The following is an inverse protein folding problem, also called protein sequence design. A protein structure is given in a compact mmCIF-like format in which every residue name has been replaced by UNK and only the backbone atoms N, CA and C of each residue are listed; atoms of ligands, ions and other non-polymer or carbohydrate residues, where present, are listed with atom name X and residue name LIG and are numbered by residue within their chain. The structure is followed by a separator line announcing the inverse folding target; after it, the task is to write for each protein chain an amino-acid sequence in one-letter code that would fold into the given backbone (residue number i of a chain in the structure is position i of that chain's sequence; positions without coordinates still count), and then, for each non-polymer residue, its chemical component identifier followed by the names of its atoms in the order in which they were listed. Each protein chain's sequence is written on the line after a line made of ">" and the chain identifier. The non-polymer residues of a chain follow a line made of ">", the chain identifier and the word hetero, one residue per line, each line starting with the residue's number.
data_IF_630247673777
#
_entry.id   IF_630247673777
#
_cell.length_a   1.000
_cell.length_b   1.000
_cell.length_c   1.000
_cell.angle_alpha   90.00
_cell.angle_beta   90.00
_cell.angle_gamma   90.00
#
_symmetry.space_group_name_H-M   'P 1'
#
loop_
_entity.id
_entity.type
_entity.pdbx_description
1 polymer ?
#
# COMPACT_ATOMS: atom_id res chain seq x y z
N UNK A 1 9.43 -19.89 -14.34
CA UNK A 1 9.70 -18.43 -14.39
C UNK A 1 9.32 -17.59 -13.07
N UNK A 2 8.77 -18.39 -12.10
CA UNK A 2 8.52 -17.40 -10.47
C UNK A 2 9.71 -17.83 -9.75
N UNK A 3 10.90 -18.62 -9.72
CA UNK A 3 12.48 -19.33 -9.41
C UNK A 3 13.06 -17.97 -10.12
N UNK A 4 13.52 -17.35 -11.01
CA UNK A 4 14.12 -16.17 -11.40
C UNK A 4 13.77 -14.93 -11.26
N UNK A 5 12.83 -14.28 -11.07
CA UNK A 5 12.80 -12.86 -11.08
C UNK A 5 12.83 -12.36 -9.61
N UNK A 6 13.20 -13.04 -8.64
CA UNK A 6 13.17 -12.34 -6.94
C UNK A 6 12.38 -11.87 -6.79
N UNK A 7 11.27 -12.15 -5.60
CA UNK A 7 10.44 -11.27 -4.36
C UNK A 7 10.60 -9.77 -4.55
N UNK A 8 12.22 -9.23 -4.39
CA UNK A 8 12.77 -8.31 -4.74
C UNK A 8 12.54 -6.81 -5.83
N UNK A 9 12.15 -8.08 -7.23
CA UNK A 9 12.06 -6.88 -8.39
C UNK A 9 10.20 -7.25 -8.73
N UNK A 10 9.66 -8.13 -7.83
CA UNK A 10 8.19 -7.97 -7.75
C UNK A 10 7.53 -6.58 -6.95
N UNK A 11 8.03 -6.26 -5.57
CA UNK A 11 8.00 -5.62 -4.31
C UNK A 11 8.08 -3.77 -5.18
N UNK A 12 9.69 -3.95 -5.96
CA UNK A 12 9.63 -2.60 -6.84
C UNK A 12 8.71 -2.32 -8.04
N UNK A 13 8.44 -3.57 -8.60
CA UNK A 13 7.44 -2.86 -9.83
C UNK A 13 6.20 -2.22 -9.32
N UNK A 14 5.46 -2.77 -8.09
CA UNK A 14 4.78 -2.47 -7.52
C UNK A 14 4.49 -1.01 -6.59
N UNK A 15 5.59 -0.77 -6.60
CA UNK A 15 6.22 0.33 -6.00
C UNK A 15 6.27 1.24 -6.84
N UNK A 16 6.94 1.16 -8.10
CA UNK A 16 6.96 2.09 -8.97
C UNK A 16 5.61 2.73 -9.55
N UNK A 17 4.74 0.72 -9.93
CA UNK A 17 3.44 1.67 -10.47
C UNK A 17 2.49 2.27 -9.01
N UNK A 18 2.59 2.12 -7.84
CA UNK A 18 1.85 3.15 -6.90
C UNK A 18 2.35 4.55 -6.84
N UNK A 19 4.04 4.87 -7.04
CA UNK A 19 4.65 5.57 -7.31
C UNK A 19 4.17 6.47 -8.53
N UNK A 20 4.10 6.12 -9.68
CA UNK A 20 3.56 6.45 -11.19
C UNK A 20 2.51 7.47 -10.92
N UNK A 21 1.85 6.34 -10.47
CA UNK A 21 -0.12 6.99 -9.99
C UNK A 21 -0.56 8.06 -9.19
N UNK A 22 0.16 7.64 -8.08
CA UNK A 22 0.37 8.98 -7.20
C UNK A 22 1.13 10.30 -7.76
N UNK A 23 1.87 10.20 -8.40
CA UNK A 23 2.42 11.55 -9.42
C UNK A 23 1.49 11.73 -10.30
N UNK A 24 0.62 10.91 -10.85
CA UNK A 24 -0.26 11.01 -12.46
C UNK A 24 -1.37 12.06 -11.20
N UNK A 25 -2.03 11.95 -10.24
CA UNK A 25 -2.78 12.73 -9.18
C UNK A 25 -2.00 13.89 -9.71
N UNK A 26 -1.23 14.28 -9.38
CA UNK A 26 -0.90 16.10 -9.83
C UNK A 26 -1.34 16.81 -10.77
N UNK A 27 -1.96 16.39 -11.94
CA UNK A 27 -2.43 16.36 -13.09
C UNK A 27 -3.81 16.11 -13.30
N UNK A 28 -4.54 16.26 -12.19
CA UNK A 28 -5.90 15.53 -12.12
C UNK A 28 -6.38 16.78 -11.68
N UNK A 29 -6.92 17.38 -13.20
CA UNK A 29 -7.80 18.20 -13.32
C UNK A 29 -9.56 18.01 -13.39
N UNK A 30 -9.74 17.09 -14.35
CA UNK A 30 -11.20 16.63 -14.11
C UNK A 30 -12.01 15.22 -13.54
N UNK A 31 -12.53 15.55 -13.21
CA UNK A 31 -13.57 14.31 -12.19
C UNK A 31 -13.62 12.83 -12.72
N UNK A 32 -13.86 13.28 -14.45
CA UNK A 32 -13.20 11.76 -14.59
C UNK A 32 -11.68 10.94 -14.23
N UNK A 33 -11.15 12.17 -14.92
CA UNK A 33 -9.68 11.56 -14.95
C UNK A 33 -9.69 11.19 -13.21
N UNK A 34 -9.63 12.09 -12.28
CA UNK A 34 -9.81 11.39 -10.93
C UNK A 34 -10.44 10.01 -10.94
N UNK A 35 -11.45 9.32 -11.29
CA UNK A 35 -12.10 8.46 -11.04
C UNK A 35 -11.30 7.19 -11.28
N UNK A 36 -10.33 7.20 -13.07
CA UNK A 36 -9.87 6.73 -13.73
C UNK A 36 -8.48 6.10 -12.85
N UNK A 37 -7.81 7.54 -12.25
CA UNK A 37 -6.61 7.09 -11.28
C UNK A 37 -7.30 6.45 -10.32
N UNK A 38 -8.37 6.37 -9.76
CA UNK A 38 -8.50 5.55 -8.38
C UNK A 38 -8.66 4.43 -8.81
N UNK A 39 -9.43 4.05 -9.85
CA UNK A 39 -9.40 2.25 -10.56
C UNK A 39 -8.15 1.89 -10.51
N UNK A 40 -6.95 2.76 -11.28
CA UNK A 40 -5.54 2.11 -10.98
C UNK A 40 -4.78 1.86 -10.32
N UNK A 41 -5.21 2.72 -8.70
CA UNK A 41 -4.46 2.86 -8.01
C UNK A 41 -5.38 1.63 -7.38
N UNK A 42 -6.16 1.37 -7.35
CA UNK A 42 -7.30 0.35 -6.25
C UNK A 42 -6.68 -0.90 -7.26
N UNK A 43 -6.39 -1.00 -8.36
CA UNK A 43 -5.80 -2.10 -9.25
C UNK A 43 -4.40 -2.39 -8.76
N UNK A 44 -3.56 -1.43 -9.12
CA UNK A 44 -2.50 -1.12 -7.99
C UNK A 44 -2.21 -1.73 -6.66
N UNK A 45 -3.01 -1.33 -5.94
CA UNK A 45 -3.43 -2.00 -4.61
C UNK A 45 -3.66 -3.53 -3.79
N UNK A 46 -4.46 -3.47 -5.19
CA UNK A 46 -4.65 -5.17 -4.98
C UNK A 46 -3.23 -6.41 -5.28
N UNK A 47 -2.94 -5.72 -6.05
CA UNK A 47 -1.14 -6.40 -6.12
C UNK A 47 -0.51 -6.49 -5.09
N UNK A 48 -0.63 -5.50 -4.19
CA UNK A 48 0.41 -5.56 -3.42
C UNK A 48 0.15 -6.13 -2.03
N UNK A 49 -1.04 -6.44 -1.60
CA UNK A 49 -0.94 -7.58 -0.27
C UNK A 49 -0.77 -8.60 -1.06
N UNK A 50 -1.09 -9.69 -2.11
CA UNK A 50 -0.70 -10.81 -2.21
C UNK A 50 0.49 -10.97 -2.73
N UNK A 51 1.73 -9.35 -2.94
CA UNK A 51 2.77 -9.45 -3.24
C UNK A 51 3.90 -9.40 -1.70
N UNK A 52 3.30 -8.90 -0.87
CA UNK A 52 3.81 -8.58 0.52
C UNK A 52 3.77 -10.07 1.26
N UNK A 53 2.76 -10.80 0.70
CA UNK A 53 2.70 -12.19 1.48
C UNK A 53 3.64 -13.44 1.02
N UNK A 54 3.70 -12.91 -0.41
CA UNK A 54 4.67 -14.04 -1.48
C UNK A 54 6.26 -13.53 -0.94
N UNK A 55 6.75 -12.37 -0.78
CA UNK A 55 7.52 -11.86 -0.23
C UNK A 55 8.11 -12.37 0.90
N UNK A 56 7.11 -12.25 2.45
CA UNK A 56 6.87 -12.61 3.41
C UNK A 56 7.81 -14.10 3.97
N UNK A 57 7.05 -15.24 2.49
CA UNK A 57 7.59 -16.51 2.43
C UNK A 57 8.83 -17.10 2.00
N UNK A 58 9.09 -15.71 0.84
CA UNK A 58 10.62 -16.09 0.62
C UNK A 58 11.96 -15.34 1.61
N UNK A 59 10.98 -14.64 2.18
CA UNK A 59 11.71 -14.23 3.76
C UNK A 59 12.20 -15.20 4.74
N UNK A 60 11.10 -15.58 5.25
CA UNK A 60 10.93 -16.06 6.53
C UNK A 60 10.15 -17.27 6.71
N UNK A 61 11.08 -18.24 7.11
CA UNK A 61 10.65 -19.80 7.43
C UNK A 61 9.07 -19.90 7.98
N UNK A 62 8.43 -20.96 7.50
CA UNK A 62 7.19 -21.19 7.74
C UNK A 62 6.31 -20.81 9.18
N UNK A 63 7.27 -21.02 10.11
CA UNK A 63 6.57 -20.60 11.51
C UNK A 63 6.86 -19.42 12.43
N UNK A 64 7.56 -18.46 11.33
CA UNK A 64 7.44 -16.75 11.79
C UNK A 64 6.89 -16.54 10.68
N UNK A 65 6.36 -17.16 9.77
CA UNK A 65 5.57 -15.79 8.35
C UNK A 65 4.01 -15.68 8.98
N UNK A 66 3.18 -16.26 9.57
CA UNK A 66 1.90 -16.51 10.51
C UNK A 66 2.67 -15.05 11.30
N UNK A 67 3.10 -14.85 12.31
CA UNK A 67 3.55 -13.80 12.93
C UNK A 67 4.12 -12.46 12.42
N UNK A 68 4.41 -12.66 11.14
CA UNK A 68 4.79 -11.38 10.23
C UNK A 68 3.21 -10.50 9.35
N UNK A 69 3.05 -11.47 9.41
CA UNK A 69 1.76 -11.32 8.16
C UNK A 69 0.81 -10.76 9.38
N UNK A 70 0.56 -11.21 10.31
CA UNK A 70 -0.25 -10.80 11.29
C UNK A 70 0.10 -9.45 12.53
N UNK A 71 1.40 -9.54 12.59
CA UNK A 71 1.93 -7.72 12.55
C UNK A 71 1.49 -6.96 11.46
N UNK A 72 1.78 -6.96 10.48
CA UNK A 72 1.64 -6.40 9.32
C UNK A 72 -0.07 -5.76 8.97
N UNK A 73 -0.87 -6.72 9.67
CA UNK A 73 -2.39 -6.55 9.60
C UNK A 73 -2.58 -5.68 10.50
N UNK A 74 -1.72 -6.42 11.76
CA UNK A 74 -2.51 -5.38 13.02
C UNK A 74 -2.14 -3.70 12.86
N UNK A 75 -1.15 -3.58 12.01
CA UNK A 75 -0.66 -2.19 11.58
C UNK A 75 -2.53 -1.25 10.63
N UNK A 76 -3.05 -2.21 10.42
CA UNK A 76 -4.04 -1.42 9.76
C UNK A 76 -4.82 -0.69 11.01
N UNK A 77 -5.86 -1.52 11.86
CA UNK A 77 -6.39 -1.08 13.39
C UNK A 77 -5.18 -0.02 13.79
N UNK A 78 -4.24 -0.40 14.43
CA UNK A 78 -2.89 0.26 14.81
C UNK A 78 -2.55 2.01 13.89
N UNK A 79 -2.98 1.99 12.64
CA UNK A 79 -2.85 3.23 11.83
C UNK A 79 -4.46 3.57 12.21
N UNK A 80 -5.45 2.84 12.06
CA UNK A 80 -6.53 4.08 12.46
C UNK A 80 -6.73 4.43 13.91
N UNK A 81 -6.19 4.14 14.61
CA UNK A 81 -6.39 4.28 15.97
C UNK A 81 -5.57 5.23 16.44
N UNK A 82 -4.31 5.78 15.82
CA UNK A 82 -3.67 7.21 15.96
C UNK A 82 -3.70 7.81 14.66
N UNK A 83 -3.94 7.32 13.74
CA UNK A 83 -4.28 7.94 12.70
C UNK A 83 -5.73 9.24 12.66
N UNK A 84 -6.51 8.56 13.30
CA UNK A 84 -8.17 9.28 13.08
C UNK A 84 -8.15 10.29 14.02
N UNK A 85 -7.15 10.16 15.55
CA UNK A 85 -7.37 11.19 16.90
C UNK A 85 -6.03 12.69 15.98
N UNK A 86 -5.28 11.85 15.58
CA UNK A 86 -4.06 13.08 14.66
C UNK A 86 -4.92 13.49 13.90
N UNK A 87 -5.40 13.15 12.93
CA UNK A 87 -5.68 13.89 11.82
C UNK A 87 -7.03 14.72 12.04
N UNK A 88 -7.92 14.39 13.48
CA UNK A 88 -9.02 15.29 13.30
C UNK A 88 -8.34 16.45 14.50
N UNK A 89 -7.37 16.24 15.26
CA UNK A 89 -6.28 17.39 16.31
C UNK A 89 -5.80 17.89 14.88
N UNK A 90 -5.53 17.57 13.85
CA UNK A 90 -4.73 18.43 12.68
C UNK A 90 -6.27 18.79 12.22
N UNK A 91 -7.17 18.78 11.60
CA UNK A 91 -8.44 19.67 10.98
C UNK A 91 -8.70 20.56 12.32
N UNK A 92 -8.77 20.27 13.17
CA UNK A 92 -8.99 21.50 14.48
C UNK A 92 -8.09 22.57 14.66
N UNK A 93 -6.75 22.07 14.48
CA UNK A 93 -5.93 22.99 14.76
C UNK A 93 -5.25 23.94 13.01
N UNK A 94 -5.56 23.59 12.43
CA UNK A 94 -5.96 24.17 11.31
C UNK A 94 -7.20 24.77 10.51
N UNK A 95 -8.61 24.48 11.38
CA UNK A 95 -9.36 25.21 11.13
C UNK A 95 -9.33 26.56 12.17
N UNK A 96 -8.93 27.49 11.51
CA UNK A 96 -8.92 28.78 12.10
C UNK A 96 -9.40 29.95 10.86
#
# INVERSE_FOLDING_TARGET
>A
MLQRVGARTWIARIMISWGLVSAAFMFVTNEATFYVLRFLLGAAEAGFYPGVILYCTYWFPSHRRARVIAMFMSAIPVAGIFGNPLSGWIMDSFQG
#
